data_IF_951644186559
#
_entry.id   IF_951644186559
#
_cell.length_a   1.000
_cell.length_b   1.000
_cell.length_c   1.000
_cell.angle_alpha   90.00
_cell.angle_beta   90.00
_cell.angle_gamma   90.00
#
_symmetry.space_group_name_H-M   'P 1'
#
loop_
_entity.id
_entity.type
_entity.pdbx_description
1 polymer ?
#
# COMPACT_ATOMS: atom_id res chain seq x y z
N UNK A 1 -1.34 5.37 -12.15
CA UNK A 1 -2.48 5.47 -13.15
C UNK A 1 -2.67 6.77 -13.01
N UNK A 2 -3.75 7.53 -12.10
CA UNK A 2 -4.53 8.51 -12.02
C UNK A 2 -2.99 9.84 -12.62
N UNK A 3 -2.16 10.23 -11.34
CA UNK A 3 -1.02 10.79 -11.60
C UNK A 3 -0.36 11.02 -12.97
N UNK A 4 0.14 9.91 -13.48
CA UNK A 4 0.81 9.78 -14.45
C UNK A 4 -0.13 9.83 -15.76
N UNK A 5 -1.56 9.75 -16.14
CA UNK A 5 -1.88 9.14 -17.52
C UNK A 5 -3.22 9.92 -17.31
N UNK A 6 -3.65 10.78 -16.16
CA UNK A 6 -5.16 11.04 -16.09
C UNK A 6 -6.34 10.30 -16.06
N UNK A 7 -7.86 10.74 -16.19
CA UNK A 7 -8.82 9.93 -15.62
C UNK A 7 -9.71 9.93 -17.37
N UNK A 8 -8.87 10.52 -18.16
CA UNK A 8 -9.22 10.70 -19.67
C UNK A 8 -9.09 8.96 -20.50
N UNK A 9 -7.95 9.24 -19.93
CA UNK A 9 -7.37 8.15 -20.84
C UNK A 9 -8.01 6.77 -20.13
N UNK A 10 -7.70 6.43 -18.71
CA UNK A 10 -8.29 5.71 -18.35
C UNK A 10 -9.90 5.12 -18.81
N UNK A 11 -10.81 5.97 -19.08
CA UNK A 11 -11.57 6.23 -19.32
C UNK A 11 -11.79 5.49 -20.80
N UNK A 12 -11.14 6.13 -21.75
CA UNK A 12 -11.57 5.56 -22.98
C UNK A 12 -10.52 3.76 -23.15
N UNK A 13 -9.79 3.99 -22.20
CA UNK A 13 -9.52 2.32 -22.47
C UNK A 13 -10.27 1.28 -21.75
N UNK A 14 -10.84 1.78 -20.61
CA UNK A 14 -12.24 0.70 -20.05
C UNK A 14 -13.45 0.96 -21.35
N UNK A 15 -13.90 1.78 -22.05
CA UNK A 15 -14.82 1.86 -22.70
C UNK A 15 -14.09 1.13 -24.24
N UNK A 16 -12.58 1.28 -24.60
CA UNK A 16 -12.25 0.00 -25.85
C UNK A 16 -12.78 -1.27 -25.23
N UNK A 17 -12.16 -1.57 -24.02
CA UNK A 17 -12.58 -2.97 -23.09
C UNK A 17 -13.52 -3.34 -23.43
N UNK A 18 -14.52 -2.72 -23.33
CA UNK A 18 -16.00 -2.52 -23.13
C UNK A 18 -16.11 -3.41 -24.48
N UNK A 19 -16.03 -2.37 -25.36
CA UNK A 19 -16.54 -2.65 -26.54
C UNK A 19 -15.57 -4.09 -27.83
N UNK A 20 -14.55 -4.27 -27.12
CA UNK A 20 -14.08 -5.53 -27.45
C UNK A 20 -14.34 -6.94 -26.90
N UNK A 21 -15.11 -6.92 -25.71
CA UNK A 21 -16.29 -8.26 -24.84
C UNK A 21 -16.87 -8.54 -26.21
N UNK A 22 -16.81 -9.79 -26.34
CA UNK A 22 -17.51 -11.04 -27.29
C UNK A 22 -19.06 -10.50 -26.61
N UNK A 23 -20.34 -10.56 -27.64
CA UNK A 23 -21.80 -9.98 -26.87
C UNK A 23 -22.12 -11.32 -27.74
N UNK A 24 -21.41 -11.65 -28.60
CA UNK A 24 -22.04 -13.72 -29.61
C UNK A 24 -22.35 -14.43 -28.45
N UNK A 25 -21.44 -14.52 -27.67
CA UNK A 25 -22.36 -15.71 -26.65
C UNK A 25 -22.09 -14.75 -24.94
N UNK A 26 -23.55 -14.22 -25.06
CA UNK A 26 -23.96 -13.94 -23.51
C UNK A 26 -23.65 -15.24 -22.23
N UNK A 27 -22.60 -14.61 -22.05
CA UNK A 27 -22.43 -15.89 -20.65
C UNK A 27 -22.56 -14.60 -19.01
N UNK A 28 -22.46 -15.51 -18.33
CA UNK A 28 -22.70 -14.57 -17.05
C UNK A 28 -21.60 -14.12 -16.71
N UNK A 29 -20.28 -14.64 -16.86
CA UNK A 29 -19.23 -13.67 -16.78
C UNK A 29 -18.88 -12.24 -17.88
N UNK A 30 -19.71 -12.59 -19.07
CA UNK A 30 -19.46 -11.27 -19.86
C UNK A 30 -20.60 -10.02 -19.32
N UNK A 31 -21.69 -10.62 -18.94
CA UNK A 31 -22.62 -9.99 -18.45
C UNK A 31 -21.83 -8.83 -16.78
N UNK A 32 -21.60 -9.88 -16.25
CA UNK A 32 -20.65 -9.18 -14.60
C UNK A 32 -19.58 -8.68 -15.38
N UNK A 33 -18.72 -8.85 -16.45
CA UNK A 33 -17.62 -7.74 -16.64
C UNK A 33 -18.22 -6.98 -17.41
N UNK A 34 -18.83 -6.77 -17.68
CA UNK A 34 -19.42 -5.64 -18.92
C UNK A 34 -20.06 -4.88 -17.61
N UNK A 35 -20.65 -4.82 -16.30
CA UNK A 35 -21.11 -4.23 -15.52
C UNK A 35 -19.97 -3.76 -14.40
N UNK A 36 -19.10 -4.76 -14.09
CA UNK A 36 -18.26 -3.50 -13.60
C UNK A 36 -17.54 -2.56 -14.45
N UNK A 37 -16.89 -3.06 -15.05
CA UNK A 37 -16.38 -1.74 -16.18
C UNK A 37 -17.44 -0.63 -16.34
N UNK A 38 -18.28 -0.97 -16.43
CA UNK A 38 -19.81 0.42 -16.44
C UNK A 38 -20.10 1.00 -14.96
N UNK A 39 -19.44 0.42 -14.09
CA UNK A 39 -19.31 0.93 -12.79
C UNK A 39 -18.20 1.97 -12.45
N UNK A 40 -16.83 0.97 -12.83
CA UNK A 40 -15.85 1.63 -12.84
C UNK A 40 -15.39 3.03 -13.96
N UNK A 41 -15.96 2.96 -14.70
CA UNK A 41 -16.98 4.30 -15.65
C UNK A 41 -17.08 5.25 -14.93
N UNK A 42 -18.81 4.60 -14.44
CA UNK A 42 -18.99 5.79 -13.52
C UNK A 42 -18.13 6.40 -12.38
N UNK A 43 -17.62 5.88 -11.67
CA UNK A 43 -16.47 5.82 -10.76
C UNK A 43 -15.80 6.99 -11.03
N UNK A 44 -15.33 6.72 -11.90
CA UNK A 44 -13.88 7.65 -12.71
C UNK A 44 -14.59 9.03 -12.86
N UNK A 45 -15.84 9.15 -13.43
CA UNK A 45 -16.32 10.51 -13.50
C UNK A 45 -16.98 11.04 -12.42
N UNK A 46 -17.56 10.56 -11.21
CA UNK A 46 -17.53 10.47 -10.09
C UNK A 46 -16.15 11.34 -9.49
N UNK A 47 -15.30 10.84 -9.58
CA UNK A 47 -13.70 11.58 -9.08
C UNK A 47 -13.69 12.32 -9.48
N UNK A 48 -13.47 12.66 -11.20
CA UNK A 48 -13.53 13.93 -11.89
C UNK A 48 -14.12 15.09 -10.80
N UNK A 49 -14.91 14.40 -11.14
CA UNK A 49 -16.51 15.81 -10.12
C UNK A 49 -15.74 16.35 -8.64
N UNK A 50 -15.59 15.51 -7.90
CA UNK A 50 -14.62 15.29 -6.38
C UNK A 50 -13.56 16.37 -6.88
N UNK A 51 -12.72 15.61 -7.19
CA UNK A 51 -11.40 16.90 -7.56
C UNK A 51 -11.69 18.24 -8.23
N UNK A 52 -12.70 18.18 -9.15
CA UNK A 52 -12.53 19.67 -9.48
C UNK A 52 -13.18 20.37 -8.29
N UNK A 53 -13.92 20.04 -7.57
CA UNK A 53 -14.41 20.79 -6.36
C UNK A 53 -13.54 20.77 -5.97
N UNK A 54 -12.44 20.24 -5.18
CA UNK A 54 -11.13 20.84 -4.93
C UNK A 54 -10.13 21.77 -5.61
N UNK A 55 -10.85 21.70 -6.76
CA UNK A 55 -9.76 22.74 -7.99
C UNK A 55 -8.82 22.21 -8.24
N UNK A 56 -8.68 20.66 -8.47
CA UNK A 56 -7.57 19.97 -9.12
C UNK A 56 -8.59 19.14 -10.58
N UNK A 57 -7.74 19.36 -12.01
CA UNK A 57 -8.62 18.41 -12.95
C UNK A 57 -7.61 17.66 -13.45
N UNK A 58 -7.82 16.50 -12.36
CA UNK A 58 -7.46 14.89 -12.86
C UNK A 58 -7.95 14.44 -14.58
N UNK A 59 -8.24 15.24 -15.07
CA UNK A 59 -8.87 14.31 -16.30
C UNK A 59 -7.32 13.78 -17.61
N UNK A 60 -6.10 14.80 -16.93
CA UNK A 60 -5.27 15.05 -17.34
C UNK A 60 -3.87 14.45 -16.37
N UNK A 61 -2.77 14.50 -17.31
CA UNK A 61 -1.66 13.62 -16.47
C UNK A 61 -1.40 15.30 -15.39
N UNK A 62 -0.75 14.87 -14.42
CA UNK A 62 -0.20 15.78 -13.76
C UNK A 62 0.94 16.63 -13.85
N UNK A 63 1.23 18.00 -14.00
CA UNK A 63 2.46 18.87 -14.30
C UNK A 63 3.63 19.13 -13.72
N UNK A 64 3.28 18.96 -12.51
CA UNK A 64 4.31 19.66 -11.56
C UNK A 64 3.78 18.49 -10.22
N UNK A 65 5.10 18.66 -9.12
CA UNK A 65 5.08 18.14 -7.64
C UNK A 65 3.31 18.01 -7.47
N UNK A 66 3.09 19.65 -7.02
CA UNK A 66 1.89 19.62 -6.10
C UNK A 66 1.13 19.09 -6.93
N UNK A 67 0.83 18.74 -7.81
CA UNK A 67 -0.34 18.27 -8.31
C UNK A 67 -0.44 16.33 -8.66
N UNK A 68 0.97 16.15 -8.50
CA UNK A 68 0.60 14.90 -8.77
C UNK A 68 0.78 14.24 -7.20
N UNK A 69 1.28 14.90 -6.24
CA UNK A 69 1.39 14.40 -4.64
C UNK A 69 -0.36 14.77 -4.33
N UNK A 70 -1.04 15.84 -4.78
CA UNK A 70 -2.75 16.06 -4.33
C UNK A 70 -2.97 14.39 -5.83
N UNK A 71 -3.01 14.61 -6.75
CA UNK A 71 -3.72 13.29 -7.52
C UNK A 71 -3.43 12.06 -6.92
N UNK A 72 -1.98 11.69 -6.49
CA UNK A 72 -1.93 10.36 -5.34
C UNK A 72 -2.76 9.84 -4.31
N UNK A 73 -3.02 11.38 -3.63
CA UNK A 73 -3.86 11.44 -2.18
C UNK A 73 -5.33 11.48 -2.73
N UNK A 74 -5.60 12.13 -3.87
CA UNK A 74 -7.00 12.41 -4.32
C UNK A 74 -7.35 10.39 -4.85
N UNK A 75 -6.59 9.75 -5.44
CA UNK A 75 -6.69 8.76 -5.79
C UNK A 75 -6.97 7.80 -4.78
N UNK A 76 -6.17 7.89 -3.45
CA UNK A 76 -6.02 6.94 -2.19
C UNK A 76 -6.93 7.64 -1.85
N UNK A 77 -8.10 8.67 -1.77
CA UNK A 77 -9.20 8.30 -0.84
C UNK A 77 -10.41 7.33 -1.58
N UNK A 78 -10.31 7.82 -3.15
CA UNK A 78 -10.95 7.01 -4.18
C UNK A 78 -11.09 5.78 -3.57
N UNK A 79 -9.89 5.06 -3.23
CA UNK A 79 -9.07 3.63 -3.05
C UNK A 79 -9.64 3.23 -1.53
N UNK A 80 -9.59 3.99 -0.68
CA UNK A 80 -10.44 4.13 0.93
C UNK A 80 -11.57 3.72 0.90
N UNK A 81 -11.99 4.17 0.00
CA UNK A 81 -13.51 4.28 0.04
C UNK A 81 -14.55 3.20 -0.51
N UNK A 82 -13.56 2.98 -1.87
CA UNK A 82 -13.69 1.50 -2.69
C UNK A 82 -13.29 -0.36 -1.55
N UNK A 83 -12.25 -0.06 -1.03
CA UNK A 83 -12.10 -0.95 -0.16
C UNK A 83 -12.96 -1.29 0.98
N UNK A 84 -13.73 -0.24 1.70
CA UNK A 84 -14.37 -0.21 2.58
C UNK A 84 -14.06 -0.60 3.96
N UNK A 85 -12.57 -0.94 4.10
CA UNK A 85 -11.74 -1.50 5.19
C UNK A 85 -10.37 -0.91 5.59
N UNK A 86 -10.06 -1.35 5.56
CA UNK A 86 -7.92 -1.64 6.40
C UNK A 86 -7.61 -2.17 5.46
N UNK A 87 -6.49 -2.35 5.79
CA UNK A 87 -5.17 -3.13 5.23
C UNK A 87 -4.75 -2.31 3.64
N UNK A 88 -4.58 -1.07 3.74
CA UNK A 88 -4.52 -0.05 2.29
C UNK A 88 -2.68 -0.30 1.74
N UNK A 89 -2.32 -0.45 0.79
CA UNK A 89 -1.24 0.10 0.13
C UNK A 89 -0.93 1.11 -0.49
N UNK A 90 -0.03 2.02 -0.84
CA UNK A 90 -0.04 3.15 -1.86
C UNK A 90 1.18 2.82 -2.56
N UNK A 91 1.81 1.94 -3.06
CA UNK A 91 2.79 0.72 -3.52
C UNK A 91 4.21 1.73 -3.16
N UNK A 92 4.88 2.04 -4.10
CA UNK A 92 6.01 2.74 -4.23
C UNK A 92 5.88 4.39 -4.11
N UNK A 93 5.54 4.74 -3.91
CA UNK A 93 4.94 6.28 -4.33
C UNK A 93 6.15 7.39 -3.86
N UNK A 94 7.01 7.15 -3.79
CA UNK A 94 8.39 7.79 -3.12
C UNK A 94 9.41 8.15 -4.46
N UNK A 95 9.74 6.82 -5.36
CA UNK A 95 9.79 6.32 -6.61
C UNK A 95 9.08 7.31 -7.71
N UNK A 96 8.09 7.04 -7.76
CA UNK A 96 7.06 7.76 -8.91
C UNK A 96 7.22 9.33 -8.80
N UNK A 97 6.97 9.87 -7.19
CA UNK A 97 6.78 11.41 -7.08
C UNK A 97 8.03 12.37 -7.16
N UNK A 98 9.29 11.32 -6.90
CA UNK A 98 10.43 12.14 -7.14
C UNK A 98 10.97 12.35 -8.65
N UNK A 99 10.39 12.38 -9.64
CA UNK A 99 10.10 12.77 -10.97
C UNK A 99 9.35 14.04 -11.16
N UNK A 100 8.70 13.98 -10.65
CA UNK A 100 7.96 15.50 -10.45
C UNK A 100 8.67 16.32 -9.72
N UNK A 101 9.00 15.85 -8.40
CA UNK A 101 9.61 16.98 -7.42
C UNK A 101 10.98 17.49 -8.03
N UNK A 102 12.00 16.12 -8.65
CA UNK A 102 13.15 16.69 -9.15
C UNK A 102 13.12 17.38 -10.59
N UNK A 103 12.14 17.04 -11.07
CA UNK A 103 12.03 18.29 -12.62
C UNK A 103 11.62 19.36 -12.11
N UNK A 104 11.26 19.80 -10.57
CA UNK A 104 10.52 21.27 -10.60
C UNK A 104 11.12 21.67 -9.89
N UNK A 105 12.22 21.04 -8.88
CA UNK A 105 13.28 21.54 -8.17
C UNK A 105 14.46 22.54 -9.36
N UNK A 106 15.10 21.22 -10.09
CA UNK A 106 15.84 21.89 -11.20
C UNK A 106 15.16 22.85 -12.57
N UNK A 107 13.93 23.11 -12.77
CA UNK A 107 13.41 23.91 -12.92
C UNK A 107 13.24 25.13 -12.44
N UNK A 108 13.50 25.21 -10.65
CA UNK A 108 13.46 26.18 -10.04
C UNK A 108 12.23 26.68 -9.68
N UNK A 109 11.31 25.37 -9.68
CA UNK A 109 9.70 26.16 -8.74
C UNK A 109 9.36 25.74 -8.08
N UNK A 110 10.46 24.68 -7.09
CA UNK A 110 10.70 24.56 -5.95
C UNK A 110 11.76 24.51 -5.36
N UNK A 111 12.01 24.65 -4.31
CA UNK A 111 12.95 24.07 -2.80
C UNK A 111 13.09 22.84 -2.43
N UNK A 112 14.40 22.94 -2.25
CA UNK A 112 14.29 21.44 -1.18
C UNK A 112 13.57 21.92 0.21
N UNK A 113 13.44 22.44 1.05
CA UNK A 113 12.45 22.56 1.89
C UNK A 113 10.82 22.89 1.49
N UNK A 114 10.95 23.06 0.57
CA UNK A 114 9.31 22.95 -0.21
C UNK A 114 9.08 21.61 -0.62
N UNK A 115 9.87 21.07 -1.15
CA UNK A 115 9.88 19.61 -1.88
C UNK A 115 9.96 18.89 -0.51
N UNK A 116 10.55 18.72 0.69
CA UNK A 116 10.28 18.46 2.05
C UNK A 116 8.87 18.60 2.09
N UNK A 117 8.58 20.02 2.60
CA UNK A 117 6.80 19.92 2.81
C UNK A 117 5.91 19.84 1.89
N UNK A 118 5.72 19.39 0.70
CA UNK A 118 5.09 18.80 -0.01
C UNK A 118 5.02 17.38 0.79
N UNK A 119 5.93 16.55 0.91
CA UNK A 119 6.08 15.00 1.45
C UNK A 119 5.47 14.97 2.80
N UNK A 120 5.76 16.06 3.72
CA UNK A 120 4.94 15.84 5.41
C UNK A 120 3.58 16.19 4.91
N UNK A 121 3.14 17.35 4.27
CA UNK A 121 1.49 17.63 3.92
C UNK A 121 1.00 15.74 3.40
N UNK A 122 1.84 15.24 2.91
CA UNK A 122 1.30 14.18 2.42
C UNK A 122 0.97 13.37 3.69
N UNK A 123 1.96 12.87 4.61
CA UNK A 123 2.20 11.88 5.59
C UNK A 123 0.97 12.87 6.94
N UNK A 124 0.98 13.85 6.90
CA UNK A 124 -0.40 14.33 7.58
C UNK A 124 -1.17 13.83 7.30
N UNK A 125 -1.70 13.84 5.73
CA UNK A 125 -3.17 13.47 5.11
C UNK A 125 -3.74 12.35 5.90
N UNK A 126 -2.16 11.51 5.37
CA UNK A 126 -2.04 9.90 5.55
C UNK A 126 -2.76 9.77 6.87
N UNK A 127 -2.09 10.12 8.16
CA UNK A 127 -2.20 10.23 9.31
C UNK A 127 -4.24 10.59 9.97
N UNK A 128 -4.66 11.73 8.89
CA UNK A 128 -5.46 11.67 8.88
C UNK A 128 -6.85 11.06 8.84
N UNK A 129 -6.68 10.24 7.18
CA UNK A 129 -7.61 9.53 6.69
C UNK A 129 -8.06 8.19 8.13
N UNK A 130 -9.40 8.11 7.95
CA UNK A 130 -10.09 7.27 8.87
C UNK A 130 -11.27 6.82 8.20
N UNK A 131 -11.18 5.61 8.17
CA UNK A 131 -12.71 4.88 7.66
C UNK A 131 -13.52 4.52 9.03
N UNK A 132 -14.82 5.10 8.75
CA UNK A 132 -15.55 4.78 9.83
C UNK A 132 -16.31 3.54 10.17
N UNK A 133 -15.90 2.50 11.31
CA UNK A 133 -16.45 0.79 11.29
C UNK A 133 -17.59 1.19 12.36
N UNK A 134 -17.68 -0.47 12.80
CA UNK A 134 -18.61 -0.76 13.67
C UNK A 134 -17.93 -0.60 15.19
N UNK A 135 -18.48 -0.01 16.53
CA UNK A 135 -17.88 -0.27 17.49
C UNK A 135 -16.72 -1.43 17.92
N UNK A 136 -17.34 -2.55 17.61
CA UNK A 136 -16.33 -4.22 17.80
C UNK A 136 -15.30 -4.20 16.93
N UNK A 137 -15.24 -3.49 15.69
CA UNK A 137 -14.29 -3.79 14.92
C UNK A 137 -13.16 -2.83 15.27
N UNK A 138 -13.62 -1.28 15.89
CA UNK A 138 -12.71 -0.45 16.03
C UNK A 138 -12.04 -1.18 17.47
N UNK A 139 -12.80 -2.14 18.19
CA UNK A 139 -12.11 -2.63 19.22
C UNK A 139 -11.08 -3.68 19.32
N UNK A 140 -11.54 -4.21 18.14
CA UNK A 140 -10.67 -5.07 17.43
C UNK A 140 -9.06 -4.65 16.87
N UNK A 141 -9.37 -3.23 16.31
CA UNK A 141 -8.06 -3.02 15.68
C UNK A 141 -7.54 -1.86 16.42
N UNK A 142 -8.13 -1.55 17.85
CA UNK A 142 -7.90 -0.22 18.10
C UNK A 142 -7.79 1.19 17.62
N UNK A 143 -9.42 1.16 17.14
CA UNK A 143 -10.09 2.21 16.65
C UNK A 143 -9.68 2.21 15.09
N UNK A 144 -9.89 3.02 14.13
CA UNK A 144 -10.09 3.40 12.54
C UNK A 144 -9.12 4.10 11.66
N UNK A 145 -7.78 3.51 12.18
CA UNK A 145 -6.66 3.42 10.95
C UNK A 145 -7.08 2.77 9.31
N UNK A 146 -7.07 3.63 8.48
CA UNK A 146 -6.44 2.52 7.53
C UNK A 146 -5.62 1.82 6.81
N UNK A 147 -4.41 1.68 8.05
CA UNK A 147 -2.93 0.76 7.44
C UNK A 147 -2.86 1.09 6.51
N UNK A 148 -2.30 2.47 5.88
CA UNK A 148 -1.76 2.03 5.00
C UNK A 148 -0.12 2.32 5.04
N UNK A 149 0.50 1.49 3.92
CA UNK A 149 2.00 1.58 3.80
C UNK A 149 2.52 1.68 2.07
N UNK A 150 3.57 2.89 2.50
CA UNK A 150 4.38 3.18 1.63
C UNK A 150 5.64 1.97 1.76
N UNK A 151 5.70 1.47 0.27
CA UNK A 151 7.36 0.92 0.12
C UNK A 151 8.32 2.01 -0.55
N UNK A 152 9.57 1.86 0.19
CA UNK A 152 10.82 2.86 -0.10
C UNK A 152 11.88 2.18 -0.73
N UNK A 153 11.88 2.75 -1.99
CA UNK A 153 13.68 1.93 -2.48
C UNK A 153 13.01 0.69 -3.01
N UNK A 154 13.93 -0.25 -3.04
CA UNK A 154 14.05 -1.81 -3.58
C UNK A 154 14.45 -1.56 -5.12
N UNK A 155 14.14 -2.69 -6.04
CA UNK A 155 15.14 -2.84 -7.06
C UNK A 155 13.89 -2.71 -8.47
N UNK A 156 14.36 -2.29 -9.48
CA UNK A 156 13.42 -2.33 -10.52
C UNK A 156 13.75 -3.44 -11.26
N UNK A 157 13.11 -4.04 -12.93
CA UNK A 157 13.67 -4.92 -13.55
C UNK A 157 14.84 -5.66 -13.97
N UNK A 158 15.80 -4.20 -14.33
CA UNK A 158 17.01 -4.12 -14.68
C UNK A 158 18.35 -4.46 -13.10
N UNK A 159 17.59 -4.63 -12.36
CA UNK A 159 18.25 -4.35 -10.91
C UNK A 159 19.17 -3.35 -10.54
N UNK A 160 18.27 -2.35 -10.95
CA UNK A 160 19.05 -1.14 -10.22
C UNK A 160 18.10 -0.47 -8.97
N UNK A 161 18.68 0.40 -8.44
CA UNK A 161 18.27 1.03 -7.53
C UNK A 161 17.25 1.91 -7.88
N UNK A 162 16.23 1.66 -6.72
CA UNK A 162 14.59 2.51 -6.67
C UNK A 162 14.94 3.68 -5.89
N UNK A 163 16.18 3.58 -4.69
CA UNK A 163 16.04 4.74 -3.89
C UNK A 163 16.17 5.55 -4.65
N UNK A 164 15.91 7.17 -4.26
CA UNK A 164 15.45 8.41 -4.62
C UNK A 164 15.67 9.34 -3.85
N UNK A 165 15.66 10.76 -3.55
CA UNK A 165 16.21 11.05 -2.90
C UNK A 165 14.16 11.98 -2.42
N UNK A 166 13.34 11.60 -2.95
CA UNK A 166 12.10 10.99 -2.29
C UNK A 166 12.21 10.46 -1.16
N UNK A 167 12.69 9.00 -1.71
CA UNK A 167 12.84 8.41 -0.55
C UNK A 167 13.19 8.72 1.14
N UNK A 168 14.32 9.26 0.68
CA UNK A 168 14.83 10.06 2.14
C UNK A 168 13.85 11.11 2.39
N UNK A 169 13.22 11.88 1.72
CA UNK A 169 12.34 12.80 2.06
C UNK A 169 11.30 12.51 3.11
N UNK A 170 10.56 11.04 2.76
CA UNK A 170 9.74 10.09 3.09
C UNK A 170 10.10 9.81 4.82
N UNK A 171 11.30 8.97 4.70
CA UNK A 171 12.11 8.93 6.16
C UNK A 171 12.24 10.20 7.04
N UNK A 172 12.51 11.10 6.33
CA UNK A 172 12.81 12.74 6.93
C UNK A 172 11.48 13.39 7.78
N UNK A 173 10.23 12.42 7.22
CA UNK A 173 9.09 13.11 7.85
C UNK A 173 8.93 12.70 8.97
N UNK A 174 9.74 11.41 9.64
CA UNK A 174 9.61 10.92 11.10
C UNK A 174 10.57 12.10 12.31
N UNK A 175 11.11 12.80 11.73
CA UNK A 175 11.72 13.69 12.23
C UNK A 175 10.76 14.87 12.40
N UNK A 176 10.60 15.53 11.09
CA UNK A 176 9.63 16.38 11.30
C UNK A 176 8.28 16.47 12.03
N UNK A 177 7.86 15.34 11.79
CA UNK A 177 6.40 15.09 12.47
C UNK A 177 6.18 14.26 13.60
N UNK A 178 7.55 13.86 14.20
CA UNK A 178 7.26 12.47 14.99
C UNK A 178 7.06 11.39 14.30
N UNK A 179 7.28 9.98 15.12
CA UNK A 179 6.89 8.91 14.72
C UNK A 179 5.41 8.72 14.84
N UNK A 180 5.35 7.69 14.07
CA UNK A 180 3.70 7.35 14.22
C UNK A 180 3.90 6.26 13.60
N UNK A 181 2.38 4.94 13.89
CA UNK A 181 2.03 4.04 13.10
C UNK A 181 1.45 3.97 12.10
N UNK A 182 1.00 5.04 11.20
CA UNK A 182 0.77 5.33 9.76
C UNK A 182 1.19 6.78 9.64
N UNK A 183 1.90 6.50 8.37
CA UNK A 183 1.76 5.12 7.34
C UNK A 183 3.05 4.49 8.13
N UNK A 184 2.75 2.88 7.45
CA UNK A 184 3.70 2.00 7.73
C UNK A 184 4.56 3.00 6.46
N UNK A 185 6.04 2.82 6.73
CA UNK A 185 7.29 3.01 6.08
C UNK A 185 7.89 1.77 6.09
N UNK A 186 8.20 0.83 4.97
CA UNK A 186 8.45 -0.08 4.46
C UNK A 186 9.51 -0.05 4.00
N UNK A 187 10.92 0.00 4.53
CA UNK A 187 11.99 -0.42 3.67
C UNK A 187 12.18 -1.56 2.55
N UNK A 188 11.80 -1.37 1.59
CA UNK A 188 12.86 -2.59 0.85
C UNK A 188 14.06 -2.55 0.75
N UNK A 189 14.54 -3.52 1.74
CA UNK A 189 15.91 -3.43 1.84
C UNK A 189 16.68 -4.97 0.19
N UNK A 190 17.61 -4.27 0.13
CA UNK A 190 18.03 -5.36 -0.43
C UNK A 190 19.86 -5.19 -0.69
N UNK A 191 20.87 -6.19 -0.82
CA UNK A 191 22.44 -6.64 -0.53
C UNK A 191 22.79 -5.07 -1.40
N UNK A 192 22.72 -4.91 -2.41
CA UNK A 192 23.29 -3.53 -2.81
C UNK A 192 22.88 -2.30 -3.26
N UNK A 193 21.90 -2.18 -2.10
CA UNK A 193 21.24 -0.97 -2.15
C UNK A 193 22.63 0.39 -1.53
N UNK A 194 22.38 1.07 -1.74
CA UNK A 194 23.27 2.37 -1.39
C UNK A 194 23.72 2.31 0.11
N UNK A 195 25.23 2.05 0.10
CA UNK A 195 25.63 2.37 1.55
C UNK A 195 24.98 3.51 2.48
N UNK A 196 24.79 4.76 1.67
CA UNK A 196 24.55 5.85 2.40
C UNK A 196 22.73 5.84 2.60
N UNK A 197 22.03 5.17 2.10
CA UNK A 197 20.49 4.20 2.30
C UNK A 197 20.88 3.65 3.35
N UNK A 198 21.35 2.47 3.40
CA UNK A 198 20.93 1.54 4.64
C UNK A 198 21.39 2.33 5.77
N UNK A 199 22.66 3.13 5.70
CA UNK A 199 23.28 4.13 7.34
C UNK A 199 21.99 4.73 7.50
N UNK A 200 21.46 5.29 6.94
CA UNK A 200 20.20 6.50 7.17
C UNK A 200 18.91 5.93 7.40
N UNK A 201 18.54 4.58 6.77
CA UNK A 201 17.81 3.90 7.40
C UNK A 201 17.70 2.95 9.15
N UNK A 202 18.78 2.99 9.23
CA UNK A 202 19.36 2.53 9.93
C UNK A 202 19.66 3.61 11.35
N UNK A 203 19.86 4.81 11.19
CA UNK A 203 19.63 5.87 11.88
C UNK A 203 18.28 6.05 12.50
N UNK A 204 17.24 6.03 11.14
CA UNK A 204 16.37 6.58 11.55
C UNK A 204 15.66 5.61 12.28
N UNK A 205 15.92 4.09 12.26
CA UNK A 205 15.28 2.81 13.15
C UNK A 205 15.98 3.29 14.33
N UNK A 206 16.98 3.81 14.48
CA UNK A 206 17.40 3.50 16.47
C UNK A 206 17.02 5.05 17.31
N UNK A 207 16.73 5.88 16.10
CA UNK A 207 15.97 7.29 16.73
C UNK A 207 14.94 6.99 16.77
N UNK A 208 13.89 6.79 16.06
CA UNK A 208 12.37 6.89 15.91
C UNK A 208 11.54 5.41 15.93
N UNK A 209 12.42 4.16 15.67
CA UNK A 209 11.59 2.72 16.26
C UNK A 209 10.08 2.53 15.09
N UNK A 210 9.89 3.74 13.92
CA UNK A 210 8.98 3.61 13.12
C UNK A 210 9.01 3.37 11.76
N UNK A 211 9.92 2.34 11.38
CA UNK A 211 10.10 1.96 10.36
C UNK A 211 10.35 0.10 10.22
N UNK A 212 9.93 -0.03 9.11
CA UNK A 212 9.73 -1.66 8.64
C UNK A 212 10.82 -1.75 7.61
N UNK A 213 10.89 -2.95 7.76
CA UNK A 213 11.99 -3.19 6.43
C UNK A 213 11.62 -4.91 6.11
N UNK A 214 11.00 -4.94 4.41
CA UNK A 214 10.99 -6.35 3.83
C UNK A 214 12.37 -6.30 2.53
N UNK A 215 12.90 -7.76 2.76
CA UNK A 215 14.20 -7.92 1.99
C UNK A 215 13.75 -8.48 0.62
N UNK A 216 13.93 -7.35 -0.13
CA UNK A 216 13.51 -6.97 -1.66
C UNK A 216 14.09 -8.18 -2.65
N UNK A 217 14.93 -8.60 -2.36
CA UNK A 217 16.03 -9.93 -2.41
C UNK A 217 15.57 -11.14 -2.73
N UNK A 218 14.53 -11.59 -1.79
CA UNK A 218 13.68 -12.21 -1.22
C UNK A 218 12.11 -12.70 -1.70
N UNK A 219 12.23 -11.04 -1.48
CA UNK A 219 10.73 -11.03 -2.22
C UNK A 219 10.20 -10.92 -3.72
N UNK A 220 11.09 -10.51 -4.84
CA UNK A 220 11.18 -10.49 -5.95
C UNK A 220 10.81 -11.46 -7.04
N UNK A 221 11.76 -12.46 -6.47
CA UNK A 221 11.51 -14.12 -7.15
C UNK A 221 9.92 -14.67 -7.43
N UNK A 222 9.50 -13.74 -6.31
CA UNK A 222 7.72 -14.31 -5.72
C UNK A 222 6.76 -13.67 -6.40
N UNK A 223 7.09 -12.48 -6.37
CA UNK A 223 5.80 -11.00 -6.57
C UNK A 223 6.04 -10.83 -7.34
N UNK A 224 7.85 -10.39 -7.96
CA UNK A 224 8.13 -9.51 -9.31
C UNK A 224 8.53 -8.27 -9.03
N UNK A 225 8.97 -7.30 -9.91
CA UNK A 225 9.40 -5.91 -9.55
C UNK A 225 8.17 -4.90 -8.78
N UNK A 226 7.14 -5.36 -9.43
CA UNK A 226 6.48 -4.13 -9.02
C UNK A 226 5.24 -4.83 -7.79
N UNK A 227 5.72 -4.81 -6.57
CA UNK A 227 4.59 -5.29 -5.24
C UNK A 227 4.41 -4.05 -4.29
N UNK A 228 3.52 -3.79 -3.80
CA UNK A 228 3.39 -3.46 -2.57
C UNK A 228 3.27 -4.09 -1.35
N UNK A 229 3.56 -3.64 -0.32
CA UNK A 229 3.52 -4.30 1.12
C UNK A 229 1.73 -3.08 1.42
N UNK A 230 0.89 -4.21 1.54
CA UNK A 230 -0.43 -3.80 2.45
C UNK A 230 -0.28 -4.08 4.03
N UNK A 231 -0.68 -3.08 4.64
CA UNK A 231 -0.97 -3.01 6.17
C UNK A 231 0.50 -3.26 6.81
N UNK A 232 0.70 -4.45 7.17
CA UNK A 232 2.18 -4.46 8.31
C UNK A 232 3.07 -5.40 7.28
N UNK A 233 2.84 -6.26 6.75
CA UNK A 233 3.68 -7.30 5.92
C UNK A 233 3.40 -7.57 4.50
N UNK A 234 2.07 -7.80 4.48
CA UNK A 234 1.35 -8.72 3.40
C UNK A 234 2.13 -8.25 2.15
N UNK A 235 2.82 -8.86 0.95
CA UNK A 235 3.03 -8.85 -0.44
C UNK A 235 2.02 -9.26 -1.13
N UNK A 236 1.74 -8.07 -2.39
CA UNK A 236 1.02 -8.82 -3.15
C UNK A 236 1.17 -7.48 -4.85
N UNK A 237 1.28 -8.79 -5.56
CA UNK A 237 1.47 -7.67 -6.88
C UNK A 237 0.05 -6.66 -7.19
N UNK A 238 0.82 -5.84 -7.52
CA UNK A 238 0.23 -4.63 -7.38
C UNK A 238 -0.61 -4.57 -8.91
N UNK A 239 -2.13 -3.92 -8.81
CA UNK A 239 -3.21 -4.87 -10.01
C UNK A 239 -3.16 -6.16 -10.27
N UNK A 240 -2.85 -7.23 -9.70
CA UNK A 240 -3.24 -8.66 -10.11
C UNK A 240 -3.46 -9.37 -8.81
N UNK A 241 -3.30 -9.34 -7.85
CA UNK A 241 -3.39 -9.92 -6.75
C UNK A 241 -4.06 -8.99 -5.54
N UNK A 242 -5.13 -9.48 -4.70
CA UNK A 242 -5.84 -8.87 -3.46
C UNK A 242 -5.20 -9.56 -2.08
N UNK A 243 -4.88 -8.76 -1.12
CA UNK A 243 -5.05 -9.40 0.37
C UNK A 243 -6.40 -9.59 0.71
N UNK A 244 -6.51 -10.86 1.72
CA UNK A 244 -7.65 -11.10 2.48
C UNK A 244 -7.20 -11.76 3.42
N UNK A 245 -7.84 -11.20 4.66
CA UNK A 245 -7.91 -12.18 6.53
C UNK A 245 -8.28 -12.45 6.10
N UNK A 246 -7.47 -14.26 5.59
CA UNK A 246 -8.43 -15.59 5.26
C UNK A 246 -8.58 -16.26 6.49
N UNK A 247 -7.63 -16.47 7.76
CA UNK A 247 -7.74 -16.90 8.75
C UNK A 247 -6.36 -16.45 9.46
N UNK A 248 -7.03 -16.51 11.40
CA UNK A 248 -6.02 -15.83 12.64
C UNK A 248 -5.25 -17.53 13.16
N UNK A 249 -4.57 -17.29 13.13
CA UNK A 249 -4.17 -18.83 13.97
C UNK A 249 -3.25 -17.91 15.54
N UNK A 250 -3.93 -18.84 16.46
CA UNK A 250 -3.72 -18.65 17.82
C UNK A 250 -2.17 -19.56 18.11
N UNK A 251 -1.09 -19.24 17.73
CA UNK A 251 0.45 -19.82 17.97
C UNK A 251 0.23 -20.65 18.85
N UNK A 252 0.45 -19.95 20.16
CA UNK A 252 0.45 -20.43 21.40
C UNK A 252 -0.94 -21.44 21.84
N UNK A 253 -1.65 -21.70 21.35
CA UNK A 253 -3.17 -22.46 21.50
C UNK A 253 -2.51 -23.52 20.57
N UNK A 254 -1.99 -23.27 19.33
CA UNK A 254 -1.13 -24.38 18.30
C UNK A 254 -0.78 -25.13 19.23
N UNK A 255 0.50 -24.63 19.94
CA UNK A 255 1.56 -25.48 20.67
C UNK A 255 0.92 -26.05 21.84
N UNK A 256 -0.14 -25.53 22.56
CA UNK A 256 -1.17 -26.56 23.46
C UNK A 256 -1.62 -27.61 23.05
N UNK A 257 -1.83 -27.55 21.82
CA UNK A 257 -2.39 -28.90 21.18
C UNK A 257 -1.73 -29.66 20.81
N UNK A 258 -0.71 -29.49 20.44
CA UNK A 258 0.67 -30.11 19.85
C UNK A 258 1.27 -30.81 21.55
N UNK A 259 1.13 -29.95 22.59
CA UNK A 259 1.64 -30.55 23.45
C UNK A 259 0.66 -31.91 24.29
N UNK A 260 -0.66 -31.58 23.76
CA UNK A 260 -2.07 -32.30 24.57
C UNK A 260 -2.72 -33.22 23.44
N UNK A 261 -1.65 -33.58 22.55
CA UNK A 261 -1.70 -34.68 21.34
C UNK A 261 -3.25 -34.38 20.50
N UNK A 262 -3.53 -33.36 20.32
CA UNK A 262 -4.68 -32.76 20.00
C UNK A 262 -5.60 -32.36 20.52
N UNK A 263 -5.79 -32.08 21.59
CA UNK A 263 -6.65 -32.20 23.06
C UNK A 263 -6.76 -30.58 23.27
N UNK A 264 -7.65 -30.04 23.68
CA UNK A 264 -8.24 -28.87 24.15
C UNK A 264 -7.52 -28.87 25.76
N UNK A 265 -7.06 -28.19 26.23
CA UNK A 265 -6.70 -28.30 28.07
C UNK A 265 -7.76 -27.72 28.55
N UNK A 266 -8.76 -27.22 28.20
CA UNK A 266 -9.80 -26.39 28.84
C UNK A 266 -10.71 -27.60 28.88
N UNK A 267 -11.57 -27.53 27.73
CA UNK A 267 -12.89 -28.55 27.21
C UNK A 267 -12.20 -29.69 27.73
N UNK A 268 -11.13 -30.21 27.25
CA UNK A 268 -10.76 -31.80 26.84
C UNK A 268 -11.22 -32.71 25.76
N UNK A 269 -12.16 -31.62 25.04
CA UNK A 269 -12.44 -32.09 23.69
C UNK A 269 -11.19 -32.05 22.97
N UNK A 270 -11.35 -33.47 22.16
CA UNK A 270 -10.19 -33.67 20.59
C UNK A 270 -10.75 -32.91 19.49
N UNK A 271 -9.98 -32.04 19.32
CA UNK A 271 -10.07 -31.03 18.44
C UNK A 271 -9.45 -30.99 16.82
N UNK A 272 -8.13 -31.85 16.74
CA UNK A 272 -7.34 -32.23 15.69
C UNK A 272 -7.18 -33.58 16.25
N UNK A 273 -6.71 -34.46 14.72
CA UNK A 273 -6.22 -35.82 14.70
C UNK A 273 -5.43 -36.50 16.03
N UNK A 274 -5.72 -37.40 16.70
CA UNK A 274 -4.44 -38.05 17.82
C UNK A 274 -3.71 -37.88 17.27
N UNK A 275 -2.87 -38.00 17.97
CA UNK A 275 -1.43 -37.75 17.62
C UNK A 275 -0.29 -38.16 19.12
N UNK A 276 0.76 -38.49 19.27
CA UNK A 276 1.13 -38.64 20.54
C UNK A 276 1.65 -37.45 20.95
N UNK A 277 1.60 -36.89 22.28
CA UNK A 277 1.63 -35.67 22.89
C UNK A 277 3.23 -35.47 22.97
N UNK A 278 3.67 -34.46 22.03
CA UNK A 278 5.35 -33.89 21.91
C UNK A 278 5.10 -33.79 23.38
N UNK A 279 6.74 -34.68 23.59
CA UNK A 279 7.79 -34.84 24.84
C UNK A 279 8.85 -34.30 24.44
N UNK A 280 9.24 -32.97 25.17
CA UNK A 280 10.74 -33.06 24.44
C UNK A 280 11.19 -32.01 25.31
N UNK A 281 12.22 -31.25 25.65
CA UNK A 281 13.06 -30.38 25.81
C UNK A 281 12.99 -29.41 24.19
N UNK A 282 12.05 -28.82 24.33
CA UNK A 282 11.99 -27.63 23.32
C UNK A 282 11.90 -26.09 23.84
N UNK A 283 12.85 -26.09 24.57
CA UNK A 283 12.77 -24.69 25.04
C UNK A 283 15.00 -24.00 25.24
#
# INVERSE_FOLDING_TARGET
>A
GVALYGTAILIEEKKRFLNRLDIQEITEEIIQSREEISEQIKALKAFEKMCASYGFDVTRPAQNAREAVQFVYLAYLAAVKDQDGAAMSIGRTSTFLDIYIEKDIREGKLTEEEAQELVDQLIIKLRIVRFLRTPEYNDLFSGDPVWVTESLGGQGVDGRSLVTRTSYRYLHTLYNLGPAPEPNLTVLWFKNAPENWKRFCAKVSIDTSAIQYENDDLMRPDYGDDYGIACCVSPMKIGKQMQFFGARANLAKCLLYAINGGRDERSGVQVAPMFEPVRGEYL
#
